data_IF_697683060374
#
_entry.id   IF_697683060374
#
_cell.length_a   1.000
_cell.length_b   1.000
_cell.length_c   1.000
_cell.angle_alpha   90.00
_cell.angle_beta   90.00
_cell.angle_gamma   90.00
#
_symmetry.space_group_name_H-M   'P 1'
#
loop_
_entity.id
_entity.type
_entity.pdbx_description
1 polymer ?
#
# COMPACT_ATOMS: atom_id res chain seq x y z
N UNK A 1 -20.78 -65.17 9.63
CA UNK A 1 -20.59 -65.05 8.09
C UNK A 1 -21.05 -63.85 8.05
N UNK A 2 -20.23 -63.01 7.25
CA UNK A 2 -19.25 -63.80 6.33
C UNK A 2 -18.73 -61.87 5.94
N UNK A 3 -17.70 -62.19 5.84
CA UNK A 3 -17.15 -60.83 5.27
C UNK A 3 -16.78 -61.12 3.22
N UNK A 4 -17.48 -60.48 2.96
CA UNK A 4 -16.88 -60.41 0.98
C UNK A 4 -17.05 -58.66 0.43
N UNK A 5 -15.47 -59.11 0.64
CA UNK A 5 -15.11 -58.05 -0.21
C UNK A 5 -15.55 -58.24 -2.03
N UNK A 6 -15.65 -56.99 -2.56
CA UNK A 6 -16.07 -56.40 -4.07
C UNK A 6 -14.80 -56.41 -4.85
N UNK A 7 -14.17 -57.32 -5.75
CA UNK A 7 -13.10 -56.95 -6.85
C UNK A 7 -13.14 -55.95 -7.60
N UNK A 8 -12.65 -55.18 -7.93
CA UNK A 8 -12.30 -53.97 -9.13
C UNK A 8 -12.37 -55.34 -10.43
N UNK A 9 -13.11 -55.04 -11.07
CA UNK A 9 -13.13 -55.70 -12.77
C UNK A 9 -12.53 -54.36 -13.96
N UNK A 10 -11.47 -55.12 -14.23
CA UNK A 10 -11.01 -54.36 -16.23
C UNK A 10 -12.14 -54.57 -16.66
N UNK A 11 -12.57 -53.53 -17.66
CA UNK A 11 -13.24 -53.45 -18.83
C UNK A 11 -12.20 -53.48 -19.63
N UNK A 12 -11.85 -54.37 -21.16
CA UNK A 12 -11.20 -54.08 -22.22
C UNK A 12 -12.29 -53.98 -23.11
N UNK A 13 -12.26 -52.69 -23.74
CA UNK A 13 -13.20 -52.80 -24.94
C UNK A 13 -11.97 -53.02 -26.54
N UNK A 14 -12.52 -53.29 -27.23
CA UNK A 14 -11.40 -53.54 -28.58
C UNK A 14 -12.21 -53.00 -29.35
N UNK A 15 -12.17 -51.97 -30.73
CA UNK A 15 -12.31 -51.82 -31.92
C UNK A 15 -12.55 -50.29 -32.60
N UNK A 16 -12.52 -49.71 -33.54
CA UNK A 16 -11.64 -50.61 -34.91
C UNK A 16 -10.37 -49.81 -35.22
N UNK A 17 -10.06 -50.62 -36.24
CA UNK A 17 -8.63 -49.68 -36.83
C UNK A 17 -8.63 -48.38 -37.90
N UNK A 18 -7.86 -47.71 -36.58
CA UNK A 18 -7.26 -46.57 -37.51
C UNK A 18 -5.96 -46.84 -37.80
N UNK A 19 -5.44 -47.18 -39.52
CA UNK A 19 -4.21 -46.70 -39.66
C UNK A 19 -4.11 -45.39 -39.58
N UNK A 20 -2.64 -45.26 -39.06
CA UNK A 20 -1.28 -43.91 -39.22
C UNK A 20 -1.68 -43.74 -40.72
N UNK A 21 -2.22 -42.21 -40.72
CA UNK A 21 -2.29 -41.56 -41.89
C UNK A 21 -0.59 -40.98 -41.18
N UNK A 22 0.35 -41.13 -42.44
CA UNK A 22 1.48 -40.66 -42.44
C UNK A 22 2.28 -39.30 -43.03
N UNK A 23 1.60 -38.27 -41.65
CA UNK A 23 1.74 -37.25 -42.00
C UNK A 23 3.19 -37.12 -41.81
N UNK A 24 4.07 -37.20 -42.78
CA UNK A 24 4.91 -37.09 -42.64
C UNK A 24 6.04 -35.83 -42.15
N UNK A 25 6.37 -35.51 -40.47
CA UNK A 25 6.55 -34.81 -39.78
C UNK A 25 8.19 -35.52 -39.14
N UNK A 26 8.94 -35.46 -39.08
CA UNK A 26 10.16 -36.09 -39.22
C UNK A 26 10.21 -35.71 -37.75
N UNK A 27 10.24 -37.19 -36.88
CA UNK A 27 10.69 -36.69 -35.28
C UNK A 27 12.09 -36.29 -35.24
N UNK A 28 12.82 -35.37 -34.63
CA UNK A 28 13.67 -34.81 -34.91
C UNK A 28 14.98 -35.86 -34.10
N UNK A 29 15.94 -35.81 -34.90
CA UNK A 29 17.00 -37.13 -33.79
C UNK A 29 17.11 -36.86 -33.18
N UNK A 30 17.27 -38.60 -32.29
CA UNK A 30 17.63 -38.82 -30.98
C UNK A 30 19.47 -38.20 -30.92
N UNK A 31 19.55 -36.91 -30.00
CA UNK A 31 20.98 -36.52 -30.14
C UNK A 31 21.35 -35.37 -30.62
N UNK A 32 20.30 -33.82 -30.84
CA UNK A 32 20.63 -32.96 -30.95
C UNK A 32 20.68 -32.32 -29.93
N UNK A 33 21.16 -32.03 -28.51
CA UNK A 33 21.24 -31.01 -27.82
C UNK A 33 20.78 -29.70 -28.10
N UNK A 34 19.65 -29.11 -27.97
CA UNK A 34 19.47 -27.67 -28.10
C UNK A 34 20.30 -26.62 -28.45
N UNK A 35 20.01 -25.75 -29.04
CA UNK A 35 21.42 -24.63 -28.97
C UNK A 35 21.67 -23.91 -27.69
N UNK A 36 20.60 -23.67 -26.93
CA UNK A 36 20.91 -23.39 -25.50
C UNK A 36 21.28 -24.53 -24.17
N UNK A 37 21.52 -25.79 -24.76
CA UNK A 37 21.88 -26.93 -24.01
C UNK A 37 23.45 -27.23 -24.46
N UNK A 38 24.05 -26.12 -25.80
CA UNK A 38 25.12 -25.95 -26.17
C UNK A 38 26.03 -24.93 -25.42
N UNK A 39 25.67 -23.92 -25.15
CA UNK A 39 26.23 -22.80 -24.38
C UNK A 39 26.65 -23.17 -22.72
N UNK A 40 27.80 -22.39 -22.58
CA UNK A 40 28.48 -22.69 -21.06
C UNK A 40 27.18 -22.60 -20.37
N UNK A 41 27.63 -23.10 -19.01
CA UNK A 41 26.82 -23.07 -18.14
C UNK A 41 26.69 -20.87 -17.60
N UNK A 42 27.78 -20.62 -17.62
CA UNK A 42 27.95 -19.35 -17.52
C UNK A 42 26.99 -18.52 -18.08
N UNK A 43 26.92 -18.91 -19.39
CA UNK A 43 26.09 -18.03 -19.81
C UNK A 43 24.34 -18.20 -20.31
N UNK A 44 24.23 -20.12 -20.01
CA UNK A 44 22.96 -20.20 -19.42
C UNK A 44 22.40 -19.29 -18.22
N UNK A 45 23.31 -19.61 -16.79
CA UNK A 45 23.13 -18.45 -16.11
C UNK A 45 22.78 -17.08 -15.93
N UNK A 46 23.67 -16.57 -17.01
CA UNK A 46 23.15 -15.13 -17.19
C UNK A 46 22.29 -14.99 -17.91
N UNK A 47 21.92 -15.22 -18.71
CA UNK A 47 20.48 -15.57 -19.70
C UNK A 47 19.40 -15.25 -18.65
N UNK A 48 19.89 -16.81 -17.71
CA UNK A 48 18.75 -17.54 -16.48
C UNK A 48 18.06 -16.00 -15.55
N UNK A 49 19.02 -15.23 -15.21
CA UNK A 49 19.04 -14.01 -14.35
C UNK A 49 18.47 -12.88 -14.91
N UNK A 50 17.53 -13.08 -15.81
CA UNK A 50 17.17 -12.02 -16.42
C UNK A 50 15.76 -12.43 -16.67
N UNK A 51 15.05 -13.52 -16.89
CA UNK A 51 14.01 -14.27 -16.68
C UNK A 51 12.91 -13.91 -15.02
N UNK A 52 11.72 -13.60 -15.11
CA UNK A 52 10.56 -13.73 -13.97
C UNK A 52 10.96 -15.43 -13.39
N UNK A 53 10.53 -15.57 -12.26
CA UNK A 53 10.02 -16.63 -11.96
C UNK A 53 8.93 -17.70 -12.46
N UNK A 54 8.19 -17.21 -13.14
CA UNK A 54 7.14 -17.54 -13.74
C UNK A 54 8.15 -18.13 -14.84
N UNK A 55 8.78 -17.72 -15.51
CA UNK A 55 9.58 -17.82 -16.91
C UNK A 55 10.98 -18.74 -16.93
N UNK A 56 11.64 -19.02 -15.04
CA UNK A 56 12.20 -20.02 -14.67
C UNK A 56 11.62 -21.12 -15.04
N UNK A 57 10.69 -21.19 -13.89
CA UNK A 57 9.72 -22.07 -13.75
C UNK A 57 9.37 -22.89 -15.12
N UNK A 58 8.86 -21.95 -16.39
CA UNK A 58 9.09 -22.64 -17.91
C UNK A 58 10.03 -22.70 -18.30
N UNK A 59 11.15 -22.39 -18.75
CA UNK A 59 12.56 -23.23 -18.40
C UNK A 59 13.09 -24.48 -17.79
N UNK A 60 12.74 -24.14 -16.48
CA UNK A 60 12.96 -25.58 -15.86
C UNK A 60 12.33 -26.84 -16.60
N UNK A 61 10.96 -26.35 -17.00
CA UNK A 61 9.91 -27.65 -17.30
C UNK A 61 10.59 -28.10 -18.78
N UNK A 62 11.22 -27.32 -19.42
CA UNK A 62 11.69 -27.80 -21.07
C UNK A 62 12.79 -29.10 -20.81
N UNK A 63 13.58 -28.79 -20.01
CA UNK A 63 14.83 -30.14 -19.86
C UNK A 63 15.59 -30.86 -18.71
N UNK A 64 15.80 -31.63 -18.20
CA UNK A 64 16.51 -31.92 -17.10
C UNK A 64 17.82 -30.80 -16.93
N UNK A 65 18.24 -30.70 -18.13
CA UNK A 65 19.80 -30.07 -17.97
C UNK A 65 19.00 -28.73 -17.42
N UNK A 66 18.34 -27.70 -17.83
CA UNK A 66 17.96 -26.47 -17.68
C UNK A 66 16.77 -26.55 -16.19
N UNK A 67 16.93 -27.53 -15.74
CA UNK A 67 16.05 -27.55 -14.46
C UNK A 67 16.83 -27.63 -13.46
N UNK A 68 18.19 -27.56 -13.31
CA UNK A 68 19.00 -27.69 -12.46
C UNK A 68 19.52 -26.17 -12.62
N UNK A 69 19.88 -25.44 -14.20
CA UNK A 69 20.56 -23.91 -14.07
C UNK A 69 19.02 -23.53 -13.47
N UNK A 70 17.55 -23.37 -13.52
CA UNK A 70 16.74 -22.64 -13.45
C UNK A 70 16.45 -23.08 -12.07
N UNK A 71 16.82 -24.20 -11.10
CA UNK A 71 16.74 -24.01 -9.67
C UNK A 71 17.98 -23.89 -8.84
N UNK A 72 18.97 -22.57 -9.29
CA UNK A 72 20.04 -22.41 -8.95
C UNK A 72 19.46 -21.25 -8.03
N UNK A 73 19.74 -21.12 -6.43
CA UNK A 73 19.10 -20.37 -5.61
C UNK A 73 19.56 -19.24 -5.88
N UNK A 74 20.47 -18.65 -6.55
CA UNK A 74 21.25 -17.04 -6.50
C UNK A 74 20.22 -16.59 -7.41
N UNK A 75 19.57 -16.71 -8.75
CA UNK A 75 18.63 -16.28 -9.29
C UNK A 75 17.29 -16.31 -8.56
N UNK A 76 16.74 -17.21 -7.55
CA UNK A 76 15.85 -17.28 -6.96
C UNK A 76 15.97 -16.00 -5.40
N UNK A 77 17.49 -15.87 -4.98
CA UNK A 77 17.41 -14.83 -4.03
C UNK A 77 17.48 -13.61 -4.33
N UNK A 78 18.05 -13.11 -5.62
CA UNK A 78 17.78 -11.66 -6.43
C UNK A 78 16.17 -11.76 -6.95
N UNK A 79 15.34 -12.93 -7.10
CA UNK A 79 13.73 -12.28 -7.41
C UNK A 79 13.31 -11.94 -5.80
N UNK A 80 13.75 -12.67 -4.35
CA UNK A 80 12.91 -12.33 -3.22
C UNK A 80 13.74 -10.98 -3.20
N UNK A 81 15.00 -10.77 -2.99
CA UNK A 81 15.68 -9.56 -2.77
C UNK A 81 15.01 -8.49 -3.39
N UNK A 82 14.45 -8.53 -4.83
CA UNK A 82 13.67 -7.21 -5.50
C UNK A 82 12.26 -7.05 -4.78
N UNK A 83 12.14 -8.12 -4.48
CA UNK A 83 10.63 -7.73 -3.32
C UNK A 83 10.70 -7.28 -2.24
N UNK A 84 11.82 -6.72 -1.73
CA UNK A 84 12.04 -6.97 -0.25
C UNK A 84 12.76 -5.24 -0.14
N UNK A 85 12.17 -4.35 0.79
CA UNK A 85 12.48 -3.22 0.90
C UNK A 85 14.47 -3.23 1.33
N UNK A 86 14.87 -4.39 2.23
CA UNK A 86 15.88 -4.50 2.62
C UNK A 86 16.25 -5.90 2.22
N UNK A 87 17.54 -5.90 1.76
CA UNK A 87 17.83 -7.53 0.93
C UNK A 87 18.46 -8.61 1.92
N UNK A 88 18.06 -9.46 2.23
CA UNK A 88 18.27 -10.54 2.80
C UNK A 88 19.18 -11.99 2.11
N UNK A 89 20.12 -12.07 3.38
CA UNK A 89 21.48 -12.51 2.96
C UNK A 89 21.26 -13.98 2.98
N UNK A 90 20.48 -14.91 3.59
CA UNK A 90 19.70 -16.24 3.77
C UNK A 90 18.56 -16.25 3.63
N UNK A 91 18.10 -17.57 3.61
CA UNK A 91 16.79 -17.63 3.35
C UNK A 91 15.77 -17.77 4.93
N UNK A 92 16.40 -17.75 5.92
CA UNK A 92 16.01 -17.97 7.30
C UNK A 92 15.80 -19.41 7.52
N UNK A 93 14.07 -19.80 7.65
CA UNK A 93 13.90 -20.45 8.13
C UNK A 93 14.01 -22.32 7.20
N UNK A 94 13.66 -21.23 6.32
CA UNK A 94 13.55 -22.33 4.68
C UNK A 94 15.23 -22.60 3.97
N UNK A 95 14.40 -23.51 3.54
CA UNK A 95 16.10 -24.88 3.03
C UNK A 95 16.89 -24.16 2.18
N UNK A 96 16.03 -23.29 0.84
CA UNK A 96 16.49 -22.25 -0.05
C UNK A 96 15.68 -21.05 -0.43
N UNK A 97 15.95 -20.10 -0.80
CA UNK A 97 15.36 -18.83 -1.55
C UNK A 97 14.67 -19.39 -2.39
N UNK A 98 14.74 -20.37 -3.83
CA UNK A 98 13.63 -21.10 -4.09
C UNK A 98 12.31 -21.75 -3.28
N UNK A 99 12.73 -22.31 -2.35
CA UNK A 99 11.49 -22.77 -1.17
C UNK A 99 10.99 -21.25 -0.66
N UNK A 100 11.55 -20.87 -0.28
CA UNK A 100 10.64 -19.12 0.54
C UNK A 100 9.83 -18.43 -0.77
N UNK A 101 10.88 -18.78 -1.77
CA UNK A 101 9.93 -17.40 -2.77
C UNK A 101 8.47 -18.27 -2.98
N UNK A 102 8.38 -19.65 -3.10
CA UNK A 102 7.23 -20.31 -3.86
C UNK A 102 6.51 -20.22 -2.08
N UNK A 103 6.91 -19.99 -0.89
CA UNK A 103 5.99 -20.31 0.28
C UNK A 103 4.86 -19.03 -0.01
N UNK A 104 5.69 -18.05 -0.33
CA UNK A 104 4.94 -16.53 -0.48
C UNK A 104 3.96 -16.04 -1.89
N UNK A 105 4.79 -16.83 -2.85
CA UNK A 105 4.04 -16.47 -3.96
C UNK A 105 2.50 -16.74 -4.19
N UNK A 106 1.70 -15.70 -4.65
CA UNK A 106 1.94 -14.25 -5.62
C UNK A 106 2.13 -13.39 -4.19
N UNK A 107 1.73 -13.39 -3.27
CA UNK A 107 1.75 -12.39 -1.73
C UNK A 107 3.18 -11.86 -1.84
N UNK A 108 4.12 -11.38 -2.57
CA UNK A 108 5.63 -11.02 -2.23
C UNK A 108 5.37 -9.20 -2.20
N UNK A 109 4.35 -9.04 -3.20
CA UNK A 109 3.70 -7.50 -3.49
C UNK A 109 3.45 -6.63 -2.09
N UNK A 110 3.12 -6.99 -1.08
CA UNK A 110 2.39 -7.12 0.27
C UNK A 110 3.66 -6.33 1.10
N UNK A 111 4.60 -7.49 1.21
CA UNK A 111 6.28 -6.96 2.18
C UNK A 111 7.21 -5.85 1.30
N UNK A 112 6.90 -5.86 -0.69
CA UNK A 112 7.48 -5.01 -1.47
C UNK A 112 6.80 -3.24 -0.76
N UNK A 113 5.61 -3.15 -1.20
CA UNK A 113 4.88 -1.92 -0.59
C UNK A 113 5.08 -1.29 0.31
N UNK A 114 5.35 -1.88 1.24
CA UNK A 114 5.79 -1.46 2.85
C UNK A 114 4.58 -0.46 3.50
N UNK A 115 4.19 0.24 2.60
CA UNK A 115 3.00 0.66 3.12
C UNK A 115 1.41 0.50 2.72
N UNK A 116 0.62 0.56 3.51
CA UNK A 116 -0.77 0.29 3.18
C UNK A 116 -1.88 0.93 4.06
N UNK A 117 -2.73 1.46 2.91
CA UNK A 117 -4.14 2.18 3.83
C UNK A 117 -5.40 1.44 3.53
N UNK A 118 -6.07 0.50 4.45
CA UNK A 118 -7.41 0.13 4.71
C UNK A 118 -8.50 0.74 4.81
N UNK A 119 -9.65 0.59 4.18
CA UNK A 119 -11.04 0.64 4.06
C UNK A 119 -11.58 0.64 5.42
N UNK A 120 -11.42 1.67 6.43
CA UNK A 120 -12.18 1.59 7.47
C UNK A 120 -12.90 2.44 8.16
N UNK A 121 -14.22 2.27 8.29
CA UNK A 121 -15.49 3.16 8.07
C UNK A 121 -14.71 4.52 9.03
N UNK A 122 -15.04 6.01 8.43
CA UNK A 122 -14.65 6.74 8.81
C UNK A 122 -13.10 6.63 8.72
N UNK A 123 -12.64 6.12 9.60
CA UNK A 123 -11.40 5.95 10.67
C UNK A 123 -10.12 5.67 9.72
N UNK A 124 -10.17 4.69 9.17
CA UNK A 124 -9.28 4.49 8.18
C UNK A 124 -7.84 3.48 8.89
N UNK A 125 -7.25 3.26 8.28
CA UNK A 125 -5.62 2.33 9.27
C UNK A 125 -4.86 2.51 7.98
N UNK A 126 -3.78 2.97 8.94
CA UNK A 126 -2.31 2.72 8.13
C UNK A 126 -1.77 1.47 8.66
N UNK A 127 -1.04 1.10 7.72
CA UNK A 127 -0.50 -0.50 8.08
C UNK A 127 0.81 -0.46 6.94
N UNK A 128 1.96 -0.97 8.03
CA UNK A 128 2.82 -1.24 7.82
C UNK A 128 3.10 -2.91 7.91
N UNK A 129 3.59 -3.43 6.03
CA UNK A 129 3.80 -4.86 6.27
C UNK A 129 5.01 -4.82 6.07
N UNK A 130 6.00 -5.89 6.27
CA UNK A 130 6.78 -6.25 6.08
C UNK A 130 7.02 -7.90 5.99
N UNK A 131 8.80 -8.45 5.51
CA UNK A 131 9.14 -10.02 5.57
C UNK A 131 10.15 -10.00 6.94
N UNK A 132 9.94 -10.59 7.88
CA UNK A 132 11.14 -10.65 8.92
C UNK A 132 11.59 -12.47 8.43
N UNK A 133 12.71 -12.15 8.40
CA UNK A 133 13.67 -13.41 7.70
C UNK A 133 14.18 -14.57 9.03
N UNK A 134 13.88 -13.82 9.99
CA UNK A 134 14.41 -14.72 11.15
C UNK A 134 12.89 -15.93 11.67
N UNK A 135 11.94 -15.12 11.25
CA UNK A 135 10.38 -16.02 11.59
C UNK A 135 10.33 -16.65 10.42
N UNK A 136 10.76 -16.35 9.04
CA UNK A 136 9.90 -16.54 7.94
C UNK A 136 8.79 -16.03 7.82
N UNK A 137 8.37 -15.09 8.15
CA UNK A 137 6.40 -14.92 8.22
C UNK A 137 6.96 -13.31 7.18
N UNK A 138 5.75 -13.40 6.55
CA UNK A 138 4.72 -11.87 5.96
C UNK A 138 3.76 -11.65 7.19
N UNK A 139 3.93 -10.21 7.47
CA UNK A 139 3.10 -9.76 8.90
C UNK A 139 3.17 -8.42 8.69
N UNK A 140 1.98 -8.05 8.64
CA UNK A 140 1.18 -6.58 8.72
C UNK A 140 0.67 -5.81 10.01
N UNK A 141 0.96 -5.12 10.26
CA UNK A 141 0.64 -4.06 11.84
C UNK A 141 0.03 -3.19 11.45
N UNK A 142 -0.80 -2.59 12.04
CA UNK A 142 -1.25 -1.33 12.33
C UNK A 142 -0.66 -0.49 12.66
N UNK A 143 -0.25 1.23 12.22
CA UNK A 143 0.47 1.67 12.66
C UNK A 143 -0.42 2.72 14.04
N UNK A 144 0.00 2.70 15.39
CA UNK A 144 -0.70 3.44 16.28
C UNK A 144 0.31 5.00 16.54
N UNK A 145 -0.63 5.73 16.97
CA UNK A 145 0.28 7.15 17.96
C UNK A 145 -0.71 7.68 18.82
N UNK A 146 0.51 7.52 19.77
CA UNK A 146 -0.31 8.55 20.74
C UNK A 146 0.34 9.90 20.58
N UNK A 147 -0.38 10.58 21.46
CA UNK A 147 -0.42 11.72 21.19
C UNK A 147 0.25 12.68 22.27
N UNK A 148 0.69 11.97 23.23
CA UNK A 148 1.06 12.16 24.69
C UNK A 148 0.33 13.04 25.44
N UNK A 149 1.44 13.57 26.74
CA UNK A 149 0.74 14.86 27.59
C UNK A 149 0.82 16.67 26.80
N UNK A 150 -0.61 17.21 26.76
CA UNK A 150 -0.62 18.37 26.15
C UNK A 150 -0.16 19.02 27.06
N UNK A 151 1.08 20.05 26.63
CA UNK A 151 1.87 21.17 27.63
C UNK A 151 0.92 22.75 26.87
N UNK A 152 0.90 23.02 27.82
CA UNK A 152 0.07 24.90 27.24
C UNK A 152 1.13 25.82 26.98
N UNK A 153 1.16 26.38 25.69
CA UNK A 153 2.07 27.19 25.56
C UNK A 153 1.21 28.89 24.99
N UNK A 154 1.82 29.90 24.97
CA UNK A 154 1.25 30.99 25.00
C UNK A 154 1.30 31.32 23.20
N UNK A 155 1.08 32.11 22.36
CA UNK A 155 1.34 32.84 21.32
C UNK A 155 1.94 34.32 21.34
N UNK A 156 3.22 34.49 21.52
CA UNK A 156 3.05 35.93 21.86
C UNK A 156 2.54 36.92 21.07
N UNK A 157 2.49 36.88 19.57
CA UNK A 157 1.68 37.42 18.85
C UNK A 157 0.15 37.29 18.99
N UNK A 158 -0.77 36.28 19.75
CA UNK A 158 -1.92 36.49 19.84
C UNK A 158 -2.32 35.93 21.07
N UNK A 159 -2.19 36.26 22.34
CA UNK A 159 -2.07 35.69 23.77
C UNK A 159 -3.70 35.05 23.64
N UNK A 160 -4.73 35.07 22.86
CA UNK A 160 -6.14 34.80 22.88
C UNK A 160 -6.29 33.14 22.41
N UNK A 161 -5.08 32.59 21.61
CA UNK A 161 -4.91 31.37 21.09
C UNK A 161 -5.00 30.44 22.11
N UNK A 162 -5.43 29.17 22.16
CA UNK A 162 -4.80 27.98 22.77
C UNK A 162 -3.80 27.13 21.88
N UNK A 163 -2.96 26.95 22.45
CA UNK A 163 -2.07 26.03 21.88
C UNK A 163 -1.48 24.92 22.90
N UNK A 164 -1.60 23.85 22.69
CA UNK A 164 -1.32 22.55 22.92
C UNK A 164 -0.29 21.95 22.16
N UNK A 165 1.17 21.69 23.11
CA UNK A 165 2.13 20.97 22.50
C UNK A 165 1.50 19.59 22.47
N UNK A 166 2.01 19.23 20.96
CA UNK A 166 1.69 18.03 20.08
C UNK A 166 3.07 17.08 20.21
N UNK A 167 3.27 16.04 20.79
CA UNK A 167 4.91 15.71 20.64
C UNK A 167 4.46 13.79 20.59
N UNK A 168 3.83 13.35 19.42
CA UNK A 168 3.46 12.05 19.56
C UNK A 168 4.24 11.07 19.21
N UNK A 169 3.83 9.91 19.91
CA UNK A 169 5.03 8.65 19.61
C UNK A 169 4.29 8.21 18.95
N UNK A 170 4.60 7.45 17.51
CA UNK A 170 4.41 6.56 16.59
C UNK A 170 5.22 5.11 16.80
N UNK A 171 4.43 3.73 16.44
CA UNK A 171 4.49 2.78 16.82
C UNK A 171 3.65 2.19 15.90
N UNK A 172 4.32 0.64 15.77
CA UNK A 172 3.44 -0.64 15.32
C UNK A 172 2.62 -1.17 16.70
N UNK A 173 1.46 -1.31 16.03
CA UNK A 173 0.96 -1.97 17.20
C UNK A 173 1.32 -3.65 17.62
N UNK A 174 2.35 -3.67 17.88
CA UNK A 174 2.54 -5.49 18.13
C UNK A 174 1.82 -6.08 19.22
N UNK A 175 1.23 -5.58 20.17
CA UNK A 175 0.32 -5.65 21.38
C UNK A 175 -0.98 -6.64 21.02
N UNK A 176 -1.31 -6.22 19.70
CA UNK A 176 -2.62 -6.50 19.22
C UNK A 176 -2.15 -7.72 18.10
N UNK A 177 -3.40 -8.58 17.87
CA UNK A 177 -2.76 -9.22 16.50
C UNK A 177 -2.81 -8.73 15.15
N UNK A 178 -1.57 -9.45 14.33
CA UNK A 178 -1.65 -8.66 13.47
C UNK A 178 -2.62 -8.34 12.25
N UNK A 179 -2.59 -7.06 11.65
CA UNK A 179 -3.73 -7.17 10.41
C UNK A 179 -3.53 -8.38 9.39
N UNK A 180 -2.46 -8.85 9.11
CA UNK A 180 -2.19 -9.51 8.37
C UNK A 180 -0.99 -10.83 8.93
N UNK A 181 -1.20 -11.88 8.68
CA UNK A 181 0.06 -12.62 9.06
C UNK A 181 -0.02 -14.06 8.10
N UNK A 182 0.86 -13.46 6.88
CA UNK A 182 1.51 -15.13 6.47
C UNK A 182 2.72 -16.03 7.12
N UNK A 183 2.46 -17.40 7.50
CA UNK A 183 3.41 -18.22 7.74
C UNK A 183 2.91 -19.19 7.00
N UNK A 184 4.20 -20.30 6.61
CA UNK A 184 4.11 -21.69 5.84
C UNK A 184 4.75 -22.39 7.54
N UNK A 185 3.41 -23.08 7.36
CA UNK A 185 3.38 -24.56 8.47
C UNK A 185 4.76 -25.39 8.46
N UNK A 186 5.37 -25.46 7.23
CA UNK A 186 6.60 -26.38 7.34
C UNK A 186 7.65 -25.81 6.20
N UNK A 187 8.55 -24.92 6.75
CA UNK A 187 9.37 -24.07 5.91
C UNK A 187 10.57 -25.10 5.90
N UNK A 188 11.08 -25.90 6.83
CA UNK A 188 11.68 -26.89 6.08
C UNK A 188 11.86 -28.26 5.16
N UNK A 189 10.19 -28.21 4.67
CA UNK A 189 9.79 -28.85 3.68
C UNK A 189 10.49 -28.93 2.29
N UNK A 190 10.66 -29.60 1.41
CA UNK A 190 11.21 -29.50 0.24
C UNK A 190 10.10 -29.04 -0.73
N UNK A 191 8.85 -29.00 -0.11
CA UNK A 191 7.81 -28.26 -1.03
C UNK A 191 7.22 -27.52 -0.38
N UNK A 192 6.74 -26.40 -0.93
CA UNK A 192 5.83 -25.30 -0.74
C UNK A 192 4.40 -25.69 -0.73
N UNK A 193 3.71 -25.99 0.13
CA UNK A 193 2.14 -26.02 -0.33
C UNK A 193 2.09 -25.41 -1.64
N UNK A 194 1.22 -26.54 -2.93
CA UNK A 194 0.65 -26.13 -4.17
C UNK A 194 -0.50 -24.52 -3.73
N UNK A 195 0.26 -23.71 -4.51
CA UNK A 195 -1.04 -22.20 -3.96
C UNK A 195 -1.50 -22.40 -5.96
N UNK A 196 -2.32 -23.23 -6.32
CA UNK A 196 -2.86 -23.43 -7.26
C UNK A 196 -3.69 -21.96 -7.37
N UNK A 197 -4.27 -21.24 -8.45
CA UNK A 197 -5.09 -20.22 -8.40
C UNK A 197 -6.72 -21.01 -7.87
N UNK A 198 -6.90 -22.08 -7.88
CA UNK A 198 -7.94 -22.39 -6.98
C UNK A 198 -8.18 -22.90 -6.14
N UNK A 199 -6.89 -22.93 -5.36
CA UNK A 199 -6.56 -22.45 -3.76
C UNK A 199 -6.10 -21.15 -3.21
N UNK A 200 -6.42 -20.39 -4.34
CA UNK A 200 -5.80 -18.76 -4.26
C UNK A 200 -7.43 -18.31 -4.17
N UNK A 201 -8.60 -18.92 -4.44
CA UNK A 201 -9.93 -18.45 -4.56
C UNK A 201 -10.23 -18.99 -3.33
N UNK A 202 -9.55 -20.07 -2.74
CA UNK A 202 -9.74 -19.72 -1.32
C UNK A 202 -9.31 -18.97 -0.61
N UNK A 203 -9.88 -18.26 0.21
CA UNK A 203 -9.54 -17.05 0.95
C UNK A 203 -8.06 -18.06 2.24
N UNK A 204 -6.89 -17.14 2.16
CA UNK A 204 -5.91 -18.02 2.96
C UNK A 204 -6.05 -17.51 4.59
N UNK A 205 -6.57 -18.49 5.36
CA UNK A 205 -6.86 -18.57 6.51
C UNK A 205 -5.07 -18.36 7.19
N UNK A 206 -5.33 -17.21 8.40
CA UNK A 206 -4.23 -16.62 9.02
C UNK A 206 -4.35 -17.16 10.47
N UNK A 207 -3.43 -17.79 11.19
CA UNK A 207 -3.74 -17.87 12.86
C UNK A 207 -3.47 -16.34 13.50
N UNK A 208 -4.40 -16.96 14.20
CA UNK A 208 -4.97 -15.56 15.10
C UNK A 208 -3.68 -16.14 16.92
N UNK A 209 -3.54 -15.17 17.64
CA UNK A 209 -2.77 -15.37 18.60
C UNK A 209 -3.97 -14.79 20.07
N UNK A 210 -5.25 -13.69 19.63
CA UNK A 210 -5.96 -13.85 20.62
C UNK A 210 -7.11 -14.74 20.88
N UNK A 211 -7.35 -14.50 22.10
CA UNK A 211 -8.15 -15.48 23.09
C UNK A 211 -9.83 -15.63 22.63
N UNK A 212 -10.08 -14.76 21.27
CA UNK A 212 -11.61 -15.06 20.76
C UNK A 212 -11.41 -16.61 19.68
N UNK A 213 -11.97 -17.37 20.44
CA UNK A 213 -11.45 -18.56 19.71
C UNK A 213 -12.42 -19.17 18.75
N UNK A 214 -13.37 -18.11 18.34
CA UNK A 214 -14.19 -17.87 17.07
C UNK A 214 -13.76 -17.21 15.84
N UNK A 215 -12.97 -16.26 15.98
CA UNK A 215 -12.85 -15.25 14.84
C UNK A 215 -12.03 -15.79 14.31
N UNK A 216 -11.41 -15.91 12.93
CA UNK A 216 -10.09 -15.69 11.98
C UNK A 216 -10.10 -15.00 10.80
N UNK A 217 -9.05 -14.52 10.68
CA UNK A 217 -8.81 -13.45 9.72
C UNK A 217 -8.32 -14.25 8.40
N UNK A 218 -8.63 -13.80 7.22
CA UNK A 218 -8.17 -14.24 5.60
C UNK A 218 -7.44 -13.35 4.46
N UNK A 219 -6.94 -13.85 3.87
CA UNK A 219 -6.19 -12.85 3.15
C UNK A 219 -7.22 -13.41 1.56
N UNK A 220 -7.22 -12.31 0.99
CA UNK A 220 -8.64 -11.96 -0.48
C UNK A 220 -7.50 -11.40 -1.39
N UNK A 221 -7.04 -11.93 -2.70
CA UNK A 221 -6.79 -11.34 -3.52
C UNK A 221 -7.49 -10.41 -4.55
N UNK A 222 -7.07 -9.51 -4.82
CA UNK A 222 -8.02 -8.29 -5.79
C UNK A 222 -7.54 -8.33 -7.05
N UNK A 223 -8.24 -7.91 -7.86
CA UNK A 223 -8.27 -7.33 -9.12
C UNK A 223 -8.37 -5.95 -9.02
N UNK A 224 -7.62 -5.11 -10.50
CA UNK A 224 -8.26 -3.47 -10.46
C UNK A 224 -9.57 -3.27 -11.25
N UNK A 225 -9.86 -2.47 -10.93
CA UNK A 225 -11.11 -2.14 -11.74
C UNK A 225 -10.79 -1.60 -13.33
N UNK A 226 -11.14 -2.35 -14.23
CA UNK A 226 -10.82 -2.01 -15.85
C UNK A 226 -11.71 -1.17 -16.03
N UNK A 227 -10.75 0.35 -16.60
CA UNK A 227 -11.56 1.51 -17.65
C UNK A 227 -12.57 1.17 -18.41
N UNK A 228 -12.61 -0.10 -18.95
CA UNK A 228 -13.98 -0.31 -19.80
C UNK A 228 -15.13 -0.94 -19.17
N UNK A 229 -15.05 -0.86 -17.96
CA UNK A 229 -16.42 -1.37 -17.19
C UNK A 229 -17.70 -0.37 -16.94
N UNK A 230 -18.26 -0.65 -16.66
CA UNK A 230 -19.39 -0.14 -16.27
C UNK A 230 -19.43 1.12 -15.45
N UNK A 231 -20.02 1.84 -15.70
CA UNK A 231 -19.76 3.39 -14.62
C UNK A 231 -20.23 2.95 -13.15
N UNK A 232 -19.16 3.27 -12.38
CA UNK A 232 -19.28 3.12 -11.37
C UNK A 232 -19.44 4.55 -10.16
N UNK A 233 -20.25 4.25 -9.10
CA UNK A 233 -19.85 5.61 -7.89
C UNK A 233 -18.94 6.05 -7.58
N UNK A 234 -17.80 7.19 -7.86
CA UNK A 234 -16.78 7.55 -7.19
C UNK A 234 -16.80 7.18 -5.62
N UNK A 235 -17.84 7.44 -4.81
CA UNK A 235 -17.59 7.19 -3.78
C UNK A 235 -17.84 5.94 -3.74
N UNK A 236 -17.96 4.54 -4.15
CA UNK A 236 -17.88 3.31 -3.64
C UNK A 236 -16.26 2.98 -4.14
N UNK A 237 -15.56 3.78 -4.84
CA UNK A 237 -14.09 2.96 -5.03
C UNK A 237 -13.28 3.25 -3.98
N UNK A 238 -12.59 2.70 -4.28
CA UNK A 238 -10.62 2.53 -2.95
C UNK A 238 -9.39 2.57 -3.77
N UNK A 239 -8.51 3.08 -3.49
CA UNK A 239 -8.54 4.61 -2.74
C UNK A 239 -9.36 5.12 -3.16
N UNK A 240 -10.22 6.29 -2.59
CA UNK A 240 -10.93 7.20 -2.78
C UNK A 240 -10.16 8.04 -4.19
N UNK A 241 -10.72 8.91 -4.82
CA UNK A 241 -10.26 9.86 -5.99
C UNK A 241 -9.49 10.91 -5.41
N UNK A 242 -9.43 11.22 -4.28
CA UNK A 242 -8.39 12.45 -3.77
C UNK A 242 -6.96 12.01 -3.10
N UNK A 243 -7.23 10.30 -3.18
CA UNK A 243 -6.07 10.08 -2.63
C UNK A 243 -5.47 9.50 -4.43
N UNK A 244 -4.25 10.24 -4.64
CA UNK A 244 -3.67 9.36 -6.16
C UNK A 244 -3.00 7.77 -5.86
N UNK A 245 -4.05 7.14 -7.36
CA UNK A 245 -3.50 5.92 -7.01
C UNK A 245 -3.97 4.94 -8.84
N UNK A 246 -2.74 4.26 -8.72
CA UNK A 246 -2.71 3.53 -10.29
C UNK A 246 -3.45 2.84 -10.17
N UNK A 247 -4.41 1.78 -9.03
CA UNK A 247 -5.17 0.86 -9.49
C UNK A 247 -6.43 1.21 -8.09
N UNK A 248 -7.33 1.40 -8.82
CA UNK A 248 -8.39 1.35 -7.64
C UNK A 248 -9.64 0.24 -7.99
N UNK A 249 -9.49 -0.29 -6.78
CA UNK A 249 -11.29 -1.63 -7.13
C UNK A 249 -12.74 -1.13 -6.38
N UNK A 250 -13.98 -1.90 -6.31
CA UNK A 250 -14.55 -1.35 -5.42
C UNK A 250 -14.66 -1.99 -4.27
N UNK A 251 -15.38 -1.22 -3.53
CA UNK A 251 -15.34 -1.22 -1.80
C UNK A 251 -15.83 -2.60 -1.65
N UNK A 252 -15.28 -3.43 -0.89
CA UNK A 252 -16.31 -4.67 -0.70
C UNK A 252 -16.90 -4.42 0.87
N UNK A 253 -18.23 -3.91 -0.08
CA UNK A 253 -19.19 -3.57 1.21
C UNK A 253 -20.21 -4.75 1.45
N UNK A 254 -20.82 -5.08 2.04
CA UNK A 254 -21.71 -6.00 3.50
C UNK A 254 -22.37 -7.21 2.32
N UNK A 255 -22.19 -6.90 1.34
CA UNK A 255 -23.17 -7.57 0.09
C UNK A 255 -22.54 -8.39 -1.25
N UNK A 256 -21.31 -7.85 -1.56
CA UNK A 256 -20.30 -7.91 -2.68
C UNK A 256 -19.70 -9.12 -2.45
N UNK A 257 -20.17 -9.96 -3.62
CA UNK A 257 -19.59 -11.47 -3.61
C UNK A 257 -17.69 -11.56 -3.97
N UNK A 258 -17.12 -12.55 -3.21
CA UNK A 258 -16.06 -12.26 -3.71
C UNK A 258 -15.74 -12.42 -5.03
N UNK A 259 -14.23 -11.17 -5.31
CA UNK A 259 -13.78 -11.50 -6.63
C UNK A 259 -13.24 -12.46 -6.68
N UNK A 260 -13.68 -13.19 -7.75
CA UNK A 260 -13.38 -14.38 -8.53
C UNK A 260 -12.30 -14.48 -9.64
N UNK A 261 -10.57 -14.62 -9.09
CA UNK A 261 -9.44 -14.57 -10.00
C UNK A 261 -9.39 -15.75 -10.52
N UNK A 262 -9.51 -15.67 -12.05
CA UNK A 262 -9.28 -16.53 -12.93
C UNK A 262 -8.10 -16.61 -13.57
N UNK A 263 -7.34 -15.55 -13.60
CA UNK A 263 -6.01 -15.84 -13.96
C UNK A 263 -5.10 -14.79 -13.07
N UNK A 264 -3.66 -15.73 -12.77
CA UNK A 264 -3.10 -14.51 -11.96
C UNK A 264 -2.29 -13.35 -12.50
N UNK A 265 -2.44 -13.05 -13.92
CA UNK A 265 -2.03 -11.57 -14.68
C UNK A 265 -3.62 -10.62 -14.20
N UNK A 266 -4.53 -11.58 -13.80
CA UNK A 266 -5.88 -10.32 -13.16
C UNK A 266 -5.13 -10.17 -12.11
N UNK A 267 -4.05 -10.30 -11.18
CA UNK A 267 -3.99 -9.81 -9.76
C UNK A 267 -3.48 -8.63 -9.63
N UNK A 268 -3.69 -7.41 -9.04
CA UNK A 268 -3.19 -6.42 -8.73
C UNK A 268 -2.46 -6.65 -7.65
N UNK A 269 -0.77 -6.35 -7.99
CA UNK A 269 0.07 -5.67 -7.07
C UNK A 269 -0.32 -4.87 -5.55
N UNK A 270 -0.92 -3.62 -6.24
CA UNK A 270 -1.04 -2.93 -5.49
C UNK A 270 -2.78 -2.56 -4.67
N UNK A 271 -3.23 -3.66 -4.61
CA UNK A 271 -4.68 -3.73 -3.82
C UNK A 271 -4.98 -5.26 -3.25
N UNK A 272 -5.01 -5.34 -1.75
CA UNK A 272 -5.41 -7.00 -1.32
C UNK A 272 -7.26 -6.50 -0.30
N UNK A 273 -7.32 -8.01 0.22
CA UNK A 273 -8.47 -7.80 1.52
C UNK A 273 -8.07 -8.60 2.45
N UNK A 274 -8.63 -7.93 3.43
CA UNK A 274 -8.11 -8.91 4.89
C UNK A 274 -9.73 -9.12 5.16
N UNK A 275 -10.73 -10.28 5.45
CA UNK A 275 -11.89 -10.42 5.87
C UNK A 275 -11.43 -11.39 6.72
N UNK A 276 -12.71 -10.76 8.11
CA UNK A 276 -12.72 -11.29 9.32
C UNK A 276 -14.13 -12.43 9.15
N UNK A 277 -14.02 -13.16 9.79
CA UNK A 277 -14.82 -14.49 9.49
C UNK A 277 -15.05 -14.57 11.53
N UNK A 278 -16.19 -15.07 11.56
CA UNK A 278 -16.77 -15.48 12.89
C UNK A 278 -17.27 -17.22 12.76
N UNK A 279 -17.02 -17.69 13.58
CA UNK A 279 -17.22 -19.26 13.59
C UNK A 279 -18.76 -19.32 13.14
N UNK A 280 -19.15 -20.17 12.28
CA UNK A 280 -20.65 -20.52 11.85
C UNK A 280 -21.58 -21.08 13.41
N UNK A 281 -20.96 -21.73 14.27
CA UNK A 281 -20.50 -22.18 15.33
C UNK A 281 -21.67 -21.59 16.68
N UNK A 282 -21.39 -20.36 16.21
CA UNK A 282 -21.79 -19.31 17.53
C UNK A 282 -21.79 -17.85 16.80
N UNK A 283 -23.09 -18.59 16.00
CA UNK A 283 -23.62 -17.54 15.41
C UNK A 283 -25.65 -17.51 16.04
N UNK A 284 -25.75 -15.95 16.40
CA UNK A 284 -27.37 -16.00 17.74
C UNK A 284 -28.15 -14.95 16.00
N UNK A 285 -26.97 -14.48 14.73
CA UNK A 285 -28.20 -13.50 13.91
C UNK A 285 -27.57 -14.07 12.69
N UNK A 286 -28.93 -14.26 11.61
CA UNK A 286 -28.51 -14.37 10.28
C UNK A 286 -27.89 -13.16 9.46
N UNK A 287 -27.14 -12.05 10.03
CA UNK A 287 -26.62 -11.29 9.05
C UNK A 287 -24.92 -11.60 9.29
N UNK A 288 -24.44 -11.21 8.08
CA UNK A 288 -23.14 -11.94 7.60
C UNK A 288 -22.68 -10.59 8.10
N UNK A 289 -21.61 -10.67 8.78
CA UNK A 289 -20.50 -9.39 9.66
C UNK A 289 -19.80 -9.63 9.25
N UNK A 290 -19.28 -10.13 8.29
CA UNK A 290 -18.18 -9.93 7.41
C UNK A 290 -17.25 -8.57 7.58
N UNK A 291 -16.50 -8.39 8.39
CA UNK A 291 -15.90 -7.03 8.25
C UNK A 291 -14.62 -7.37 7.03
N UNK A 292 -14.88 -7.02 6.09
CA UNK A 292 -13.69 -7.25 4.86
C UNK A 292 -12.93 -5.18 4.74
N UNK A 293 -11.69 -5.60 5.02
CA UNK A 293 -10.53 -4.40 4.85
C UNK A 293 -10.42 -4.18 3.69
N UNK A 294 -10.26 -3.19 2.72
CA UNK A 294 -10.09 -3.45 1.46
C UNK A 294 -8.29 -2.45 1.61
N UNK A 295 -7.52 -2.65 1.28
CA UNK A 295 -6.05 -2.69 1.49
C UNK A 295 -5.47 -1.78 0.14
N UNK A 296 -5.25 -0.21 0.16
CA UNK A 296 -4.32 0.08 -0.83
C UNK A 296 -3.27 0.46 -0.58
N UNK A 297 -2.09 0.26 -1.78
CA UNK A 297 -0.75 0.88 -1.36
C UNK A 297 -0.92 2.10 -2.03
N UNK A 298 -0.06 3.08 -1.17
CA UNK A 298 0.86 4.73 -1.77
C UNK A 298 1.94 4.10 -2.50
N UNK A 299 1.96 5.15 -3.39
CA UNK A 299 3.46 4.98 -4.78
C UNK A 299 5.06 5.77 -3.49
N UNK A 300 5.13 5.00 -3.48
CA UNK A 300 6.93 5.58 -2.73
C UNK A 300 7.33 7.65 -3.21
N UNK A 301 6.74 7.66 -4.25
CA UNK A 301 6.79 9.28 -4.80
C UNK A 301 5.60 10.05 -4.13
N UNK A 302 5.03 9.48 -3.79
CA UNK A 302 3.67 10.64 -3.28
C UNK A 302 3.81 11.03 -1.58
N UNK A 303 4.75 10.06 -0.84
CA UNK A 303 5.10 10.67 0.42
C UNK A 303 6.71 10.16 0.81
N UNK A 304 7.69 10.91 -0.27
CA UNK A 304 8.84 10.90 -0.41
C UNK A 304 9.52 11.76 -0.42
N UNK A 305 9.78 12.54 0.50
CA UNK A 305 10.24 14.18 0.06
C UNK A 305 11.49 14.77 -0.19
N UNK A 306 11.19 15.27 -1.10
CA UNK A 306 12.66 16.25 -2.11
C UNK A 306 12.75 17.43 -1.76
N UNK A 307 14.38 17.86 -2.16
CA UNK A 307 14.72 19.65 -2.00
C UNK A 307 13.68 20.14 -2.51
N UNK A 308 12.52 20.00 -3.72
CA UNK A 308 11.83 21.09 -4.36
C UNK A 308 10.37 20.53 -3.97
N UNK A 309 9.87 19.31 -2.99
CA UNK A 309 8.98 19.26 -2.32
C UNK A 309 9.30 18.73 -0.97
N UNK A 310 9.58 19.20 -0.33
CA UNK A 310 10.59 19.22 0.89
C UNK A 310 8.91 18.75 1.79
N UNK A 311 7.83 19.52 1.89
CA UNK A 311 6.73 19.36 2.85
C UNK A 311 5.55 17.70 2.89
N UNK A 312 6.10 17.02 0.63
CA UNK A 312 5.54 16.34 0.70
C UNK A 312 5.67 14.63 1.78
N UNK A 313 5.09 14.23 1.76
CA UNK A 313 4.97 12.84 2.99
C UNK A 313 3.72 12.67 3.97
N UNK A 314 3.96 11.59 4.45
CA UNK A 314 3.08 11.00 5.69
C UNK A 314 3.08 11.81 6.87
N UNK A 315 2.22 12.40 7.21
CA UNK A 315 2.26 13.28 8.80
C UNK A 315 0.97 12.38 9.61
N UNK A 316 1.77 13.07 10.98
CA UNK A 316 0.57 12.99 11.82
C UNK A 316 0.01 14.24 11.74
N UNK A 317 -0.96 14.39 12.64
CA UNK A 317 -1.44 15.74 13.74
C UNK A 317 -2.30 15.32 14.26
N UNK A 318 -2.75 16.40 15.35
CA UNK A 318 -3.37 16.47 16.53
C UNK A 318 -4.92 17.27 16.25
N UNK A 319 -6.36 16.07 16.66
CA UNK A 319 -7.09 16.75 16.05
C UNK A 319 -8.03 16.50 17.52
N UNK A 320 -7.18 17.12 18.22
CA UNK A 320 -8.27 17.29 19.70
C UNK A 320 -8.43 16.01 20.60
N UNK A 321 -10.03 16.14 20.57
CA UNK A 321 -10.97 15.06 21.00
C UNK A 321 -10.89 13.76 20.36
N UNK A 322 -10.50 13.14 18.89
CA UNK A 322 -10.89 12.81 17.96
C UNK A 322 -8.85 12.27 18.06
N UNK A 323 -7.89 12.92 18.21
CA UNK A 323 -6.80 12.74 18.86
C UNK A 323 -5.67 12.27 17.63
N UNK A 324 -4.99 11.50 17.18
CA UNK A 324 -3.76 11.50 16.38
C UNK A 324 -4.34 11.15 14.89
N UNK A 325 -4.39 12.06 13.78
CA UNK A 325 -4.91 10.87 12.92
C UNK A 325 -3.42 11.22 11.98
N UNK A 326 -3.43 10.66 10.82
CA UNK A 326 -1.95 10.36 9.47
C UNK A 326 -2.64 11.25 8.54
N UNK A 327 -1.77 12.05 7.50
CA UNK A 327 -2.25 12.52 6.57
C UNK A 327 -1.55 12.18 5.55
N UNK A 328 -1.75 12.09 4.16
CA UNK A 328 -0.62 12.31 3.09
C UNK A 328 -1.04 13.73 2.54
N UNK A 329 0.43 14.53 2.66
CA UNK A 329 0.20 16.07 2.40
C UNK A 329 1.41 15.86 1.07
N UNK A 330 0.34 15.97 -0.11
CA UNK A 330 1.09 16.23 -1.27
C UNK A 330 1.38 18.00 -1.80
N UNK A 331 2.32 18.12 -2.11
CA UNK A 331 2.79 19.41 -2.49
C UNK A 331 3.49 19.18 -4.38
N UNK A 332 2.37 20.16 -4.88
CA UNK A 332 2.04 20.02 -6.28
C UNK A 332 2.75 21.55 -6.60
N UNK A 333 3.06 21.48 -8.20
CA UNK A 333 3.10 22.73 -8.48
C UNK A 333 2.18 23.15 -8.94
N UNK A 334 1.94 24.64 -9.17
CA UNK A 334 0.96 25.37 -9.81
C UNK A 334 0.33 25.32 -11.20
N UNK A 335 1.46 24.66 -12.30
CA UNK A 335 1.22 24.79 -12.85
C UNK A 335 0.48 23.54 -13.69
N UNK A 336 0.05 22.58 -12.61
CA UNK A 336 -1.20 21.30 -13.18
C UNK A 336 -1.84 21.64 -13.09
N UNK A 337 -2.97 22.61 -12.81
CA UNK A 337 -4.53 22.70 -12.65
C UNK A 337 -4.98 23.51 -14.32
N UNK A 338 -4.06 24.02 -14.94
CA UNK A 338 -4.49 25.16 -15.71
C UNK A 338 -4.90 24.37 -16.83
N UNK A 339 -5.45 22.93 -17.44
CA UNK A 339 -6.04 22.15 -18.32
C UNK A 339 -7.10 21.54 -18.28
N UNK A 340 -8.15 22.42 -18.30
CA UNK A 340 -9.82 21.52 -18.09
C UNK A 340 -11.03 22.43 -17.77
N UNK A 341 -10.92 23.90 -18.73
CA UNK A 341 -11.78 24.27 -19.32
C UNK A 341 -11.23 24.79 -20.55
N UNK A 342 -12.14 23.74 -21.75
CA UNK A 342 -12.52 24.50 -22.95
C UNK A 342 -13.41 25.42 -23.05
N UNK A 343 -12.83 26.80 -23.14
CA UNK A 343 -13.87 28.01 -24.20
C UNK A 343 -12.94 28.86 -24.44
N UNK A 344 -12.26 28.48 -25.88
CA UNK A 344 -11.82 29.61 -26.74
C UNK A 344 -13.13 30.73 -26.87
N UNK A 345 -12.65 32.37 -26.80
CA UNK A 345 -13.22 33.22 -27.90
C UNK A 345 -12.45 34.67 -26.97
N UNK A 346 -11.39 35.02 -27.19
CA UNK A 346 -11.32 36.79 -28.18
C UNK A 346 -9.67 36.75 -27.57
N UNK A 347 -9.29 37.05 -29.10
CA UNK A 347 -7.44 37.55 -28.83
C UNK A 347 -8.14 39.19 -28.77
N UNK A 348 -6.91 39.88 -27.42
CA UNK A 348 -6.61 41.20 -27.73
C UNK A 348 -5.76 41.53 -27.10
N UNK A 349 -4.89 42.25 -28.35
CA UNK A 349 -3.27 43.02 -28.40
C UNK A 349 -3.62 44.08 -26.90
N UNK A 350 -2.52 43.59 -26.07
CA UNK A 350 -1.88 44.77 -25.17
C UNK A 350 -0.41 43.93 -24.98
N UNK A 351 0.46 44.30 -25.94
CA UNK A 351 1.57 44.68 -25.48
C UNK A 351 1.77 45.75 -24.42
N UNK A 352 2.16 45.36 -23.31
CA UNK A 352 2.75 46.30 -22.22
C UNK A 352 3.28 45.23 -20.88
N UNK A 353 4.22 45.03 -20.77
CA UNK A 353 5.13 44.89 -19.07
C UNK A 353 4.93 43.19 -19.12
N UNK A 354 5.82 42.73 -19.38
CA UNK A 354 6.08 41.53 -18.77
C UNK A 354 7.87 41.44 -19.16
N UNK A 355 8.65 42.31 -18.51
CA UNK A 355 9.71 42.34 -18.07
C UNK A 355 10.04 42.43 -16.76
N UNK A 356 9.96 41.45 -15.25
CA UNK A 356 10.74 41.25 -14.52
C UNK A 356 10.04 40.36 -13.79
N UNK A 357 10.62 38.95 -13.63
CA UNK A 357 10.84 38.04 -12.42
C UNK A 357 11.57 36.66 -12.55
N UNK A 358 12.45 36.49 -13.85
CA UNK A 358 13.05 35.25 -13.85
C UNK A 358 14.33 34.98 -13.62
N UNK A 359 14.54 35.51 -12.03
CA UNK A 359 15.84 35.87 -11.09
C UNK A 359 15.35 34.37 -9.83
N UNK A 360 15.11 32.78 -10.55
CA UNK A 360 15.13 31.57 -9.47
C UNK A 360 16.13 32.02 -8.27
N UNK A 361 15.83 32.79 -6.67
CA UNK A 361 16.51 33.03 -5.95
C UNK A 361 16.44 31.52 -5.59
N UNK A 362 17.71 31.04 -5.39
CA UNK A 362 18.18 29.60 -5.18
C UNK A 362 18.10 29.21 -3.58
N UNK A 363 17.17 30.64 -3.08
CA UNK A 363 16.54 30.57 -1.38
C UNK A 363 15.36 30.13 -1.56
N UNK A 364 14.08 29.83 -2.90
CA UNK A 364 12.71 29.89 -2.77
C UNK A 364 13.06 27.86 -3.41
N UNK A 365 13.61 27.36 -3.10
CA UNK A 365 13.71 25.69 -3.89
C UNK A 365 13.18 25.22 -2.76
N UNK A 366 11.87 24.58 -3.13
CA UNK A 366 11.19 23.86 -2.12
C UNK A 366 10.25 24.94 -1.41
N UNK A 367 10.20 25.98 -1.41
CA UNK A 367 9.17 26.77 -1.20
C UNK A 367 8.02 27.62 -1.63
N UNK A 368 7.42 26.85 -2.57
CA UNK A 368 6.55 27.00 -3.70
C UNK A 368 5.40 25.86 -3.94
N UNK A 369 4.54 26.11 -4.67
CA UNK A 369 3.55 25.16 -4.86
C UNK A 369 2.12 24.94 -3.75
N UNK A 370 1.28 24.38 -4.39
CA UNK A 370 0.19 23.64 -3.04
C UNK A 370 0.72 22.96 -2.70
N UNK A 371 -0.10 23.00 -1.12
CA UNK A 371 -0.09 21.62 0.15
C UNK A 371 -1.35 21.79 0.02
N UNK A 372 -2.00 19.98 -0.50
CA UNK A 372 -2.81 19.60 0.07
C UNK A 372 -2.46 18.70 1.26
N UNK A 373 -3.34 18.02 1.89
CA UNK A 373 -3.45 17.23 3.55
C UNK A 373 -4.77 16.42 3.35
N UNK A 374 -4.14 15.13 2.67
CA UNK A 374 -5.26 14.14 2.67
C UNK A 374 -5.53 13.13 4.16
N UNK A 375 -6.38 12.99 4.53
CA UNK A 375 -6.70 11.81 5.54
C UNK A 375 -6.40 10.91 5.19
N UNK A 376 -5.41 9.99 5.98
CA UNK A 376 -5.18 8.63 5.69
C UNK A 376 -5.61 7.82 6.32
N UNK A 377 -5.73 8.40 7.78
CA UNK A 377 -6.91 8.54 8.95
C UNK A 377 -7.59 8.93 9.57
N UNK A 378 -9.00 8.88 9.64
CA UNK A 378 -9.78 10.37 9.84
C UNK A 378 -10.61 10.26 10.47
N UNK A 379 -11.77 10.73 10.95
CA UNK A 379 -12.67 10.91 11.51
C UNK A 379 -14.23 11.09 11.62
N UNK A 380 -15.14 10.62 12.03
CA UNK A 380 -16.83 10.85 12.00
C UNK A 380 -17.83 11.89 11.20
N UNK A 381 -16.32 13.33 11.59
CA UNK A 381 -16.89 14.22 11.02
C UNK A 381 -16.05 14.21 9.56
N UNK A 382 -14.52 14.26 9.56
CA UNK A 382 -13.75 14.54 8.82
C UNK A 382 -13.06 13.30 7.97
N UNK A 383 -13.74 12.13 7.17
CA UNK A 383 -12.96 10.95 7.09
C UNK A 383 -11.98 10.78 6.37
N UNK A 384 -11.33 9.89 6.72
CA UNK A 384 -10.85 8.88 5.77
C UNK A 384 -10.95 9.47 4.21
N UNK A 385 -9.49 9.68 3.25
CA UNK A 385 -9.73 9.84 1.56
C UNK A 385 -10.04 11.52 1.60
N UNK A 386 -10.30 12.40 2.84
CA UNK A 386 -10.90 13.78 2.25
C UNK A 386 -9.84 14.63 3.10
N UNK A 387 -9.52 15.60 2.10
CA UNK A 387 -8.58 17.05 2.30
C UNK A 387 -9.12 17.13 4.09
N UNK A 388 -7.93 17.47 4.96
CA UNK A 388 -7.97 18.44 6.09
C UNK A 388 -7.63 19.56 5.69
N UNK A 389 -6.75 20.21 4.94
CA UNK A 389 -6.60 21.52 4.79
C UNK A 389 -5.87 21.48 3.42
N UNK A 390 -5.72 22.75 3.15
CA UNK A 390 -5.96 23.05 1.61
C UNK A 390 -4.86 24.62 1.54
N UNK A 391 -3.50 24.73 1.51
CA UNK A 391 -2.84 26.00 1.37
C UNK A 391 -2.32 25.98 -0.38
N UNK A 392 -3.24 26.60 -0.73
CA UNK A 392 -3.24 27.06 -2.58
C UNK A 392 -1.88 27.73 -3.52
N UNK A 393 -1.34 28.02 -1.93
CA UNK A 393 -0.09 28.43 -2.48
C UNK A 393 1.13 29.00 -1.31
N UNK A 394 2.10 28.38 -1.61
CA UNK A 394 3.00 28.39 0.14
C UNK A 394 4.19 29.00 -0.36
N UNK A 395 4.37 29.51 -1.46
CA UNK A 395 5.19 31.01 -2.03
C UNK A 395 4.84 31.95 -1.00
N UNK A 396 5.45 33.25 -2.18
CA UNK A 396 5.53 34.40 -1.76
C UNK A 396 3.85 35.03 -1.74
N UNK A 397 3.08 34.89 -2.80
CA UNK A 397 1.66 35.11 -3.18
C UNK A 397 0.94 34.72 -1.87
N UNK A 398 1.42 33.89 -1.08
CA UNK A 398 0.76 33.19 -0.01
C UNK A 398 0.87 33.15 1.39
N UNK A 399 1.79 33.59 1.35
CA UNK A 399 2.82 34.47 2.47
C UNK A 399 2.03 35.11 3.26
N UNK A 400 1.73 35.78 4.30
CA UNK A 400 0.80 36.24 5.09
C UNK A 400 1.86 37.29 6.29
N UNK A 401 3.08 36.59 6.75
CA UNK A 401 3.79 37.08 7.38
C UNK A 401 5.06 36.26 7.90
N UNK A 402 6.41 36.73 8.36
CA UNK A 402 7.40 35.63 9.10
C UNK A 402 7.49 35.80 10.18
N UNK A 403 7.17 34.77 11.21
CA UNK A 403 6.86 35.26 12.72
C UNK A 403 8.07 35.72 13.20
N UNK A 404 7.94 36.88 14.22
CA UNK A 404 8.98 37.16 14.93
C UNK A 404 9.02 36.87 16.20
N UNK A 405 8.11 36.52 17.15
CA UNK A 405 7.98 35.92 18.73
C UNK A 405 7.49 34.39 18.42
N UNK A 406 7.42 34.08 19.85
CA UNK A 406 7.62 32.75 20.08
C UNK A 406 6.01 32.38 20.48
N UNK A 407 5.95 31.26 19.85
CA UNK A 407 6.48 30.11 19.79
C UNK A 407 7.17 29.91 18.25
N UNK A 408 6.91 30.43 17.63
CA UNK A 408 7.04 30.23 15.99
C UNK A 408 8.26 30.92 15.22
N UNK A 409 8.95 31.45 15.91
CA UNK A 409 10.10 32.81 15.36
C UNK A 409 10.74 32.07 14.06
N UNK A 410 10.72 32.82 13.06
CA UNK A 410 10.78 32.81 11.75
C UNK A 410 10.50 31.88 11.25
N UNK A 411 9.20 31.42 11.55
CA UNK A 411 8.22 30.47 10.34
C UNK A 411 7.39 31.07 9.68
N UNK A 412 7.22 30.17 8.32
CA UNK A 412 6.78 31.55 7.80
C UNK A 412 5.39 30.96 7.34
N UNK A 413 3.75 32.05 7.70
CA UNK A 413 2.88 31.36 8.10
C UNK A 413 2.20 32.18 6.55
N UNK A 414 1.28 30.73 6.22
CA UNK A 414 0.81 31.15 4.80
C UNK A 414 -0.91 30.63 4.78
N UNK A 415 -1.56 31.58 3.60
CA UNK A 415 -3.08 31.14 3.59
C UNK A 415 -3.07 29.93 3.44
N UNK A 416 -4.25 29.32 4.61
CA UNK A 416 -4.36 27.86 4.23
C UNK A 416 -6.41 28.46 4.35
N UNK A 417 -7.02 26.68 3.97
CA UNK A 417 -8.39 26.93 4.25
C UNK A 417 -8.16 25.28 5.02
N UNK A 418 -8.78 25.32 6.20
CA UNK A 418 -9.11 24.02 6.73
C UNK A 418 -10.73 23.57 6.85
N UNK A 419 -10.44 22.39 6.41
CA UNK A 419 -11.80 21.45 6.23
C UNK A 419 -12.74 20.82 7.31
N UNK A 420 -13.60 21.37 7.77
CA UNK A 420 -15.04 21.16 9.42
C UNK A 420 -15.98 20.77 8.36
N UNK A 421 -16.75 20.06 9.38
CA UNK A 421 -17.76 19.11 8.74
C UNK A 421 -18.44 18.85 10.11
N UNK A 422 -20.05 18.49 10.17
CA UNK A 422 -20.78 18.25 11.05
C UNK A 422 -20.71 16.74 11.33
N UNK A 423 -21.34 16.01 12.12
CA UNK A 423 -21.03 14.42 12.47
C UNK A 423 -21.71 13.80 11.51
N UNK A 424 -21.16 12.80 10.96
CA UNK A 424 -21.37 11.66 10.34
C UNK A 424 -21.16 12.87 8.24
N UNK A 425 -19.88 13.26 8.10
CA UNK A 425 -19.53 14.38 7.59
C UNK A 425 -20.68 15.24 6.61
N UNK A 426 -21.80 15.70 7.50
CA UNK A 426 -22.50 16.84 7.24
C UNK A 426 -22.15 18.19 6.54
N UNK A 427 -22.72 19.04 5.88
CA UNK A 427 -22.96 20.14 6.07
C UNK A 427 -20.98 20.48 5.40
N UNK A 428 -20.47 19.82 4.88
CA UNK A 428 -18.93 19.72 4.61
C UNK A 428 -18.36 21.44 4.39
N UNK A 429 -17.74 22.04 4.43
CA UNK A 429 -16.90 23.44 3.97
C UNK A 429 -15.95 23.61 4.74
N UNK A 430 -15.02 24.79 3.99
CA UNK A 430 -13.79 25.34 4.33
C UNK A 430 -14.13 26.69 4.81
N UNK A 431 -12.84 26.66 6.33
CA UNK A 431 -13.00 27.61 6.76
C UNK A 431 -11.56 28.14 6.71
N UNK A 432 -10.99 29.58 6.56
CA UNK A 432 -10.24 30.26 6.09
C UNK A 432 -9.24 29.74 7.38
N UNK A 433 -8.03 30.10 7.43
CA UNK A 433 -6.81 29.24 8.60
C UNK A 433 -5.33 29.45 7.91
N UNK A 434 -4.39 29.66 8.71
CA UNK A 434 -3.37 29.84 8.35
C UNK A 434 -2.15 28.32 8.88
N UNK A 435 -1.57 28.31 7.72
CA UNK A 435 -0.21 26.95 8.01
C UNK A 435 0.69 27.65 8.08
N UNK A 436 1.63 26.97 9.20
CA UNK A 436 2.48 28.06 9.78
C UNK A 436 3.88 26.92 9.56
N UNK A 437 4.84 27.19 8.75
CA UNK A 437 5.86 26.33 8.40
C UNK A 437 6.95 26.61 9.02
N UNK A 438 7.26 25.65 10.10
CA UNK A 438 8.27 25.60 11.05
C UNK A 438 9.70 24.58 10.45
N UNK A 439 9.19 23.91 10.08
CA UNK A 439 10.21 23.10 9.37
C UNK A 439 9.85 21.77 8.45
N UNK A 440 10.69 21.49 7.40
CA UNK A 440 10.45 19.81 6.76
C UNK A 440 9.53 18.85 7.38
N UNK A 441 9.92 18.84 8.57
CA UNK A 441 9.12 17.85 9.69
C UNK A 441 8.45 17.83 10.74
N UNK A 442 7.88 19.50 10.72
CA UNK A 442 7.01 20.28 11.98
C UNK A 442 6.22 21.60 11.17
N UNK A 443 4.87 21.63 11.00
CA UNK A 443 4.14 22.32 10.91
C UNK A 443 3.38 22.63 12.09
N UNK A 444 2.32 23.70 12.10
CA UNK A 444 1.48 23.90 13.06
C UNK A 444 0.42 24.57 11.54
N UNK A 445 -1.20 24.40 12.35
CA UNK A 445 -2.40 24.55 11.60
C UNK A 445 -3.34 25.18 12.68
N UNK A 446 -3.18 27.05 12.08
CA UNK A 446 -3.83 27.88 12.82
C UNK A 446 -5.96 27.98 12.45
N UNK A 447 -6.85 27.60 13.16
CA UNK A 447 -7.99 27.84 13.19
C UNK A 447 -8.19 29.23 13.55
N UNK A 448 -8.32 29.93 12.88
CA UNK A 448 -8.35 31.71 13.16
C UNK A 448 -10.34 31.29 14.17
N UNK A 449 -11.09 30.57 13.81
CA UNK A 449 -12.82 30.85 14.09
C UNK A 449 -12.75 30.34 15.03
N UNK A 450 -12.03 28.96 15.47
CA UNK A 450 -11.62 28.28 16.56
C UNK A 450 -10.87 28.59 17.85
N UNK A 451 -9.47 29.71 17.57
CA UNK A 451 -8.70 30.12 18.54
C UNK A 451 -7.61 29.09 18.69
N UNK A 452 -7.57 28.10 18.33
CA UNK A 452 -6.49 26.70 18.47
C UNK A 452 -5.80 26.40 17.42
N UNK A 453 -4.64 26.14 17.68
CA UNK A 453 -3.24 25.63 16.88
C UNK A 453 -3.14 23.67 16.80
N UNK A 454 -3.24 23.57 15.55
CA UNK A 454 -2.80 22.07 15.67
C UNK A 454 -1.45 21.81 15.02
N UNK A 455 -0.81 20.82 15.45
CA UNK A 455 0.61 20.54 15.35
C UNK A 455 0.64 19.15 14.16
N UNK A 456 1.73 19.08 13.85
CA UNK A 456 2.22 17.86 12.39
C UNK A 456 3.46 17.98 12.52
N UNK A 457 3.77 16.57 12.79
CA UNK A 457 4.82 16.05 12.69
C UNK A 457 5.14 14.82 11.36
N UNK A 458 6.41 15.28 10.70
CA UNK A 458 6.49 13.74 9.60
C UNK A 458 6.78 12.37 10.39
N UNK A 459 6.30 11.51 9.83
CA UNK A 459 6.09 10.09 10.50
C UNK A 459 7.73 9.52 9.38
N UNK A 460 8.35 9.22 10.38
CA UNK A 460 9.40 8.28 9.56
C UNK A 460 9.35 6.96 9.77
N UNK A 461 8.60 6.77 8.80
CA UNK A 461 8.49 5.11 7.69
C UNK A 461 9.67 4.00 7.92
N UNK A 462 10.78 4.66 7.61
CA UNK A 462 11.84 3.28 7.94
C UNK A 462 12.11 3.03 9.24
N UNK A 463 11.80 4.15 10.54
CA UNK A 463 12.17 3.28 11.45
C UNK A 463 11.00 2.87 12.22
N UNK A 464 10.02 2.65 11.88
CA UNK A 464 8.41 1.76 12.06
C UNK A 464 9.04 0.02 10.98
N UNK A 465 9.84 -0.04 9.99
CA UNK A 465 10.03 -0.65 9.76
C UNK A 465 11.30 -1.77 10.33
N UNK A 466 12.65 -1.25 10.97
CA UNK A 466 13.15 -1.32 11.62
C UNK A 466 13.23 -1.88 13.10
N UNK A 467 11.74 -1.18 14.04
CA UNK A 467 11.33 -1.83 15.07
C UNK A 467 11.76 -3.53 15.95
N UNK A 468 12.90 -4.41 15.02
CA UNK A 468 12.85 -5.37 15.70
C UNK A 468 14.42 -5.68 15.88
N UNK A 469 15.26 -4.69 16.45
CA UNK A 469 15.76 -4.59 18.13
C UNK A 469 15.95 -4.34 19.32
N UNK A 470 16.10 -5.38 19.71
CA UNK A 470 15.50 -5.12 21.96
C UNK A 470 14.36 -5.27 21.77
N UNK A 471 14.06 -6.58 22.62
CA UNK A 471 13.44 -7.03 23.57
C UNK A 471 14.16 -8.21 23.82
N UNK A 472 15.52 -8.16 24.62
CA UNK A 472 16.18 -9.31 25.03
C UNK A 472 15.58 -10.00 26.61
#
# INVERSE_FOLDING_TARGET
>A
MQIISLSTREQINDGPSDQPVDDGHMSPPAGQLSFLEKLPAEIIQDIASYLSASDLACLGATSWTLVDHASNDLLWAKLVNERLPAPIQNSGPFRSFRRLYLAYHPCWFIPQHKIWVADNENTGMLIIARYDNLRGVIEAYQVVAERGTPQFQIWISHPEVIIQSFEPSVYLGLDDDPVLFLNDPNPSSRTAPIQSIQSATDEKRMPIASNVQHIYKSLSLCSALSLRGPWVNPDVLWPPQIIPSKARTVRDLKDSPPQILNNLSELSESLFRVRNWVNPRFRLSPVSNEASLTCSTLDPVLYTPTPEKPYQGIWIGDYSAHGCEFLLVLQNDITAIAYGDENESQMMDTQDEVEHDNQENIEDVGQRGQLQAVKLTGDPNVPRGQFSFVAQEIGSKGLISVETEEPFVGARIVRCRGHVAGLGFRDDTYIDSQLILISPNHMAHYWEEMGHVSYYHRVDIDALLRTYVVHK
#
